data_IF_060792376431
#
_entry.id   IF_060792376431
#
_cell.length_a   1.000
_cell.length_b   1.000
_cell.length_c   1.000
_cell.angle_alpha   90.00
_cell.angle_beta   90.00
_cell.angle_gamma   90.00
#
_symmetry.space_group_name_H-M   'P 1'
#
loop_
_entity.id
_entity.type
_entity.pdbx_description
1 polymer ?
#
# COMPACT_ATOMS: atom_id res chain seq x y z
N UNK A 1 23.66 -33.54 -13.07
CA UNK A 1 23.47 -32.61 -12.74
C UNK A 1 22.15 -31.53 -13.47
N UNK A 2 20.60 -32.26 -12.94
CA UNK A 2 19.89 -32.04 -14.29
C UNK A 2 19.80 -30.54 -14.64
N UNK A 3 19.07 -30.65 -15.61
CA UNK A 3 18.15 -28.38 -15.84
C UNK A 3 17.61 -28.44 -14.62
N UNK A 4 17.05 -29.39 -14.35
CA UNK A 4 15.60 -29.31 -12.72
C UNK A 4 16.39 -28.22 -11.85
N UNK A 5 17.58 -28.19 -11.40
CA UNK A 5 18.57 -27.81 -10.47
C UNK A 5 18.43 -26.56 -11.01
N UNK A 6 18.84 -26.20 -12.38
CA UNK A 6 19.27 -24.54 -12.51
C UNK A 6 17.62 -24.21 -12.36
N UNK A 7 16.75 -24.57 -13.03
CA UNK A 7 15.46 -24.13 -13.45
C UNK A 7 14.50 -23.84 -11.95
N UNK A 8 14.70 -24.22 -10.91
CA UNK A 8 14.47 -24.24 -9.43
C UNK A 8 15.80 -22.84 -8.51
N UNK A 9 16.57 -23.03 -9.29
CA UNK A 9 17.71 -21.84 -8.71
C UNK A 9 17.39 -20.58 -9.19
N UNK A 10 17.09 -20.53 -10.57
CA UNK A 10 16.22 -19.18 -11.13
C UNK A 10 14.91 -18.94 -10.96
N UNK A 11 14.15 -19.69 -10.52
CA UNK A 11 12.95 -19.64 -10.05
C UNK A 11 13.11 -18.99 -7.93
N UNK A 12 13.82 -19.42 -7.74
CA UNK A 12 14.44 -18.92 -5.95
C UNK A 12 15.03 -17.34 -6.29
N UNK A 13 15.28 -16.94 -7.09
CA UNK A 13 16.39 -15.54 -7.66
C UNK A 13 15.19 -14.73 -7.62
N UNK A 14 14.06 -15.01 -8.35
CA UNK A 14 13.13 -14.18 -8.12
C UNK A 14 12.04 -13.61 -6.95
N UNK A 15 12.15 -14.69 -6.37
CA UNK A 15 11.31 -14.45 -4.63
C UNK A 15 12.06 -13.77 -3.73
N UNK A 16 13.60 -13.17 -3.97
CA UNK A 16 13.89 -12.58 -3.29
C UNK A 16 15.09 -11.28 -3.36
N UNK A 17 14.31 -10.46 -5.09
CA UNK A 17 14.23 -9.15 -5.13
C UNK A 17 12.99 -8.59 -4.21
N UNK A 18 12.96 -7.96 -3.39
CA UNK A 18 12.75 -6.91 -2.70
C UNK A 18 12.53 -5.92 -3.19
N UNK A 19 12.22 -5.83 -4.34
CA UNK A 19 12.41 -4.52 -5.26
C UNK A 19 12.08 -3.41 -4.64
N UNK A 20 11.79 -2.09 -4.84
CA UNK A 20 10.96 -1.16 -3.83
C UNK A 20 9.52 -1.45 -4.43
N UNK A 21 9.17 -1.60 -2.89
CA UNK A 21 7.50 -1.94 -2.95
C UNK A 21 6.80 -1.26 -3.84
N UNK A 22 6.05 -1.56 -5.14
CA UNK A 22 5.42 -1.15 -5.74
C UNK A 22 3.93 -0.64 -4.81
N UNK A 23 3.39 0.99 -4.90
CA UNK A 23 3.08 1.61 -4.11
C UNK A 23 1.86 0.91 -4.20
N UNK A 24 1.48 -0.03 -3.07
CA UNK A 24 0.55 -1.21 -2.33
C UNK A 24 -0.96 0.11 -2.29
N UNK A 25 -2.17 -0.67 -3.60
CA UNK A 25 -3.21 0.35 -3.48
C UNK A 25 -3.42 0.63 -1.84
N UNK A 26 -4.52 1.32 -1.86
CA UNK A 26 -5.05 1.61 -0.37
C UNK A 26 -5.48 1.05 0.40
N UNK A 27 -4.58 0.61 1.74
CA UNK A 27 -5.27 -0.46 3.08
C UNK A 27 -5.06 -0.17 4.18
N UNK A 28 -5.42 -0.92 5.02
CA UNK A 28 -4.99 -0.91 6.07
C UNK A 28 -3.80 -1.54 6.24
N UNK A 29 -3.13 -0.52 7.30
CA UNK A 29 -1.45 -1.31 7.83
C UNK A 29 -1.14 -1.11 9.37
N UNK A 30 -0.34 -1.65 9.54
CA UNK A 30 -0.09 -2.14 11.38
C UNK A 30 0.89 -0.61 11.79
N UNK A 31 0.37 0.18 12.62
CA UNK A 31 1.26 0.99 12.87
C UNK A 31 1.68 1.07 14.29
N UNK A 32 2.77 0.47 14.53
CA UNK A 32 2.92 0.32 16.18
C UNK A 32 4.02 1.87 16.54
N UNK A 33 3.00 2.17 18.07
CA UNK A 33 3.51 3.78 18.22
C UNK A 33 4.01 3.46 19.70
N UNK A 34 4.72 4.01 20.16
CA UNK A 34 4.74 4.23 21.39
C UNK A 34 4.36 5.48 22.18
N UNK A 35 3.90 5.10 23.69
CA UNK A 35 2.86 5.71 24.54
C UNK A 35 3.03 6.14 25.38
N UNK A 36 5.15 6.07 25.41
CA UNK A 36 5.96 6.35 27.12
C UNK A 36 5.47 7.71 27.22
N UNK A 37 5.49 9.20 26.17
CA UNK A 37 5.18 10.47 26.68
C UNK A 37 3.84 10.55 27.24
N UNK A 38 2.32 9.65 27.00
CA UNK A 38 1.28 9.82 27.05
C UNK A 38 1.02 9.49 28.32
N UNK A 39 1.07 8.12 28.50
CA UNK A 39 0.71 6.96 29.30
C UNK A 39 1.42 6.59 30.35
N UNK A 40 1.35 6.09 31.36
CA UNK A 40 2.08 5.31 32.13
C UNK A 40 2.20 3.67 31.28
N UNK A 41 0.86 3.34 31.13
CA UNK A 41 0.52 1.96 30.03
C UNK A 41 -0.48 1.38 29.48
N UNK A 42 -0.47 1.12 28.16
CA UNK A 42 0.50 0.18 28.00
C UNK A 42 1.12 1.01 27.39
N UNK A 43 2.58 0.53 26.67
CA UNK A 43 3.91 1.84 26.49
C UNK A 43 4.26 1.38 25.13
N UNK A 44 3.19 0.78 24.25
CA UNK A 44 3.51 0.65 23.34
C UNK A 44 1.43 -0.11 22.78
N UNK A 45 1.02 0.69 21.64
CA UNK A 45 -0.12 0.20 21.17
C UNK A 45 0.35 0.06 19.29
N UNK A 46 -0.49 -1.11 18.99
CA UNK A 46 -0.58 -0.69 17.08
C UNK A 46 -1.97 0.01 16.89
N UNK A 47 -1.91 1.45 16.62
CA UNK A 47 -2.98 2.15 16.25
C UNK A 47 -3.67 2.19 14.52
N UNK A 48 -2.68 1.37 13.94
CA UNK A 48 -2.88 1.12 12.35
C UNK A 48 -2.46 2.31 11.88
N UNK A 49 -2.86 2.35 10.18
CA UNK A 49 -2.93 3.35 9.45
C UNK A 49 -3.32 3.07 7.77
N UNK A 50 -4.30 3.82 7.15
CA UNK A 50 -4.35 3.59 6.00
C UNK A 50 -3.86 4.22 5.30
N UNK A 51 -2.43 3.21 4.56
CA UNK A 51 -1.51 3.74 3.48
C UNK A 51 -1.21 3.10 2.16
N UNK A 52 -0.86 3.85 1.07
CA UNK A 52 -1.18 3.46 -0.39
C UNK A 52 -1.45 4.46 -1.24
N UNK A 53 -1.70 4.20 -2.61
CA UNK A 53 -2.10 4.74 -3.71
C UNK A 53 -3.60 4.41 -3.89
N UNK A 54 -4.29 5.62 -4.08
CA UNK A 54 -5.93 5.59 -4.32
C UNK A 54 -5.94 5.77 -5.89
N UNK A 55 -6.18 4.78 -6.43
CA UNK A 55 -6.20 4.29 -7.99
C UNK A 55 -7.48 3.20 -7.82
N UNK A 56 -7.56 2.94 -9.40
CA UNK A 56 -8.48 2.28 -9.85
C UNK A 56 -8.38 0.63 -9.66
N UNK A 57 -8.96 -0.63 -9.20
CA UNK A 57 -9.87 0.13 -8.55
C UNK A 57 -10.29 0.48 -7.65
N UNK A 58 -11.32 1.52 -7.23
CA UNK A 58 -11.27 2.07 -5.64
C UNK A 58 -12.48 0.60 -4.81
N UNK A 59 -11.39 0.13 -3.54
CA UNK A 59 -11.94 -0.52 -2.98
C UNK A 59 -13.30 0.11 -2.24
N UNK A 60 -13.36 0.80 -1.75
CA UNK A 60 -14.58 1.30 -1.49
C UNK A 60 -14.97 3.16 -1.35
N UNK A 61 -15.18 3.37 -3.30
CA UNK A 61 -15.37 4.82 -3.77
C UNK A 61 -16.83 4.51 -3.87
N UNK A 62 -17.06 5.90 -3.06
CA UNK A 62 -18.79 6.68 -3.86
C UNK A 62 -18.81 7.07 -5.04
N UNK A 63 -20.01 7.33 -5.46
CA UNK A 63 -19.80 8.17 -7.29
C UNK A 63 -18.70 9.09 -7.38
N UNK A 64 -18.71 10.53 -6.24
CA UNK A 64 -17.68 11.34 -6.09
C UNK A 64 -16.48 10.73 -6.73
N UNK A 65 -15.93 9.77 -5.62
CA UNK A 65 -14.51 9.10 -6.19
C UNK A 65 -14.40 8.50 -7.40
N UNK A 66 -15.14 8.04 -7.94
CA UNK A 66 -15.13 7.23 -9.10
C UNK A 66 -15.06 8.05 -10.04
N UNK A 67 -15.80 9.23 -10.16
CA UNK A 67 -15.76 10.86 -10.98
C UNK A 67 -14.49 11.51 -11.20
N UNK A 68 -13.67 11.65 -9.32
CA UNK A 68 -12.82 12.46 -9.67
C UNK A 68 -11.67 11.71 -10.31
N UNK A 69 -11.55 10.16 -10.00
CA UNK A 69 -10.28 9.17 -10.43
C UNK A 69 -10.53 9.44 -11.70
N UNK A 70 -11.81 9.44 -12.72
CA UNK A 70 -11.58 9.41 -14.09
C UNK A 70 -11.73 10.65 -14.50
N UNK A 71 -12.02 11.81 -14.01
CA UNK A 71 -11.14 13.07 -14.34
C UNK A 71 -9.49 13.35 -14.29
N UNK A 72 -8.65 12.86 -13.33
CA UNK A 72 -7.76 12.76 -13.46
C UNK A 72 -6.95 12.00 -14.07
N UNK A 73 -7.29 10.08 -14.25
CA UNK A 73 -6.83 9.67 -15.30
C UNK A 73 -6.96 10.34 -16.93
N UNK A 74 -8.09 10.86 -16.56
CA UNK A 74 -8.21 11.43 -18.25
C UNK A 74 -6.81 12.81 -18.48
N UNK A 75 -6.25 12.98 -17.56
CA UNK A 75 -5.44 13.95 -17.79
C UNK A 75 -5.26 15.13 -17.08
N UNK A 76 -6.74 15.64 -16.73
CA UNK A 76 -6.89 16.67 -16.06
C UNK A 76 -6.12 16.79 -14.91
N UNK A 77 -6.06 18.53 -14.83
CA UNK A 77 -5.39 19.05 -13.32
C UNK A 77 -6.51 19.55 -12.46
N UNK A 78 -5.66 18.93 -10.94
CA UNK A 78 -6.86 18.43 -10.17
C UNK A 78 -5.82 19.05 -8.77
N UNK A 79 -6.79 20.22 -7.64
CA UNK A 79 -6.20 20.71 -6.99
C UNK A 79 -5.39 19.71 -5.47
N UNK A 80 -6.80 18.77 -5.80
CA UNK A 80 -6.05 17.46 -4.58
C UNK A 80 -6.46 15.94 -5.49
N UNK A 81 -6.10 15.16 -4.93
CA UNK A 81 -6.23 13.54 -5.10
C UNK A 81 -6.71 13.21 -4.36
N UNK A 82 -7.54 11.91 -4.92
CA UNK A 82 -8.19 11.11 -3.66
C UNK A 82 -7.03 10.45 -2.64
N UNK A 83 -7.75 10.23 -1.30
CA UNK A 83 -6.60 10.28 -0.42
C UNK A 83 -7.09 8.76 0.55
N UNK A 84 -6.04 7.75 0.92
CA UNK A 84 -6.50 7.12 1.34
C UNK A 84 -6.76 7.01 3.29
N UNK A 85 -8.22 6.52 3.34
CA UNK A 85 -8.24 7.21 4.77
C UNK A 85 -9.38 5.99 4.94
#
# INVERSE_FOLDING_TARGET
LSTWEVERAQRAVRADEDGPSVPSQCRLQSLSVSLRKFFLEPSKVNINNCEGECGFPLSSGNNHAILLNSHIQSGHPVNRSLCCV
#
